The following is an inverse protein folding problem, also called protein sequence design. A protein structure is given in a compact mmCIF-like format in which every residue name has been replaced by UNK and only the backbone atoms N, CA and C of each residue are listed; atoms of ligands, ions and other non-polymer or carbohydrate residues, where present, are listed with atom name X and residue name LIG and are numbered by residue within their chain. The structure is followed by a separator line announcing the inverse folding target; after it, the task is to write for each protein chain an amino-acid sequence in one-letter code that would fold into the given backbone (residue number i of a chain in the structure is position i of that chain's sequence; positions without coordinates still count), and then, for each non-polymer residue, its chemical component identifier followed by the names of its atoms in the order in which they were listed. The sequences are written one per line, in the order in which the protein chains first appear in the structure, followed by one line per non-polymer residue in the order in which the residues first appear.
data_IF_234767901568
#
_entry.id   IF_234767901568
#
_cell.length_a   1.000
_cell.length_b   1.000
_cell.length_c   1.000
_cell.angle_alpha   90.00
_cell.angle_beta   90.00
_cell.angle_gamma   90.00
#
_symmetry.space_group_name_H-M   'P 1'
#
loop_
_entity.id
_entity.type
_entity.pdbx_description
1 polymer ?
#
# COMPACT_ATOMS: atom_id res chain seq x y z
N UNK A 1 4.94 -2.00 -17.63
CA UNK A 1 5.45 -1.92 -16.45
C UNK A 1 4.45 -1.13 -15.15
N UNK A 2 3.55 -1.46 -14.06
CA UNK A 2 3.22 -1.40 -13.03
C UNK A 2 4.01 -0.65 -11.95
N UNK A 3 3.49 0.24 -10.98
CA UNK A 3 3.76 1.14 -10.00
C UNK A 3 3.32 0.03 -8.55
N UNK A 4 3.23 -0.82 -7.45
CA UNK A 4 3.07 -1.06 -6.62
C UNK A 4 3.65 -0.43 -5.69
N UNK A 5 2.95 0.35 -4.66
CA UNK A 5 3.20 0.96 -3.27
C UNK A 5 2.68 0.73 -2.08
N UNK A 6 3.15 0.49 -1.12
CA UNK A 6 2.71 0.09 -0.11
C UNK A 6 3.39 1.63 0.82
N UNK A 7 2.31 1.92 1.43
CA UNK A 7 2.39 3.42 2.48
C UNK A 7 3.11 2.71 3.81
N UNK A 8 3.56 3.54 4.46
CA UNK A 8 4.24 3.27 5.83
C UNK A 8 4.95 4.10 6.37
N UNK A 9 5.47 4.75 7.45
CA UNK A 9 6.82 5.50 8.09
C UNK A 9 8.00 4.63 7.94
N UNK A 10 9.28 4.78 7.55
CA UNK A 10 10.42 4.76 7.88
C UNK A 10 10.84 4.29 9.12
N UNK A 11 11.58 3.49 9.72
CA UNK A 11 12.68 3.13 11.06
C UNK A 11 11.79 1.91 11.43
N UNK A 12 12.50 1.02 12.29
CA UNK A 12 12.47 0.42 13.45
C UNK A 12 11.06 0.50 14.52
N UNK A 13 10.84 1.29 14.46
CA UNK A 13 9.58 1.82 15.49
C UNK A 13 8.61 1.76 15.31
N UNK A 14 8.40 2.25 13.81
CA UNK A 14 7.51 1.90 12.94
C UNK A 14 6.56 1.12 12.39
N UNK A 15 7.83 -0.08 12.28
CA UNK A 15 7.40 -1.68 11.47
C UNK A 15 5.97 -2.26 11.38
N UNK A 16 5.59 -2.44 12.62
CA UNK A 16 4.22 -3.07 13.59
C UNK A 16 3.45 -2.49 13.69
N UNK A 17 3.52 -0.89 13.57
CA UNK A 17 2.55 -0.03 13.19
C UNK A 17 1.34 -0.39 12.04
N UNK A 18 -0.07 0.25 13.18
CA UNK A 18 -1.08 0.26 11.72
C UNK A 18 -0.80 0.58 10.50
N UNK A 19 -0.11 2.09 10.59
CA UNK A 19 0.31 2.78 9.27
C UNK A 19 1.07 2.64 8.36
N UNK A 20 1.98 1.59 9.01
CA UNK A 20 3.08 0.49 8.00
C UNK A 20 2.20 -0.82 7.32
N UNK A 21 0.42 -0.90 7.48
CA UNK A 21 -0.08 -1.98 6.87
C UNK A 21 0.44 -1.84 5.33
N UNK A 22 0.83 -1.00 4.77
CA UNK A 22 1.02 -1.29 3.35
C UNK A 22 2.46 -1.36 3.18
N UNK A 23 3.39 -1.13 3.70
CA UNK A 23 4.69 -1.48 3.87
C UNK A 23 4.88 -2.86 4.11
N UNK A 24 4.40 -3.81 5.19
CA UNK A 24 3.55 -5.17 5.27
C UNK A 24 3.39 -6.08 4.15
N UNK A 25 2.98 -5.33 3.52
CA UNK A 25 2.25 -6.12 2.47
C UNK A 25 3.22 -6.14 1.38
N UNK A 26 3.68 -5.16 0.89
CA UNK A 26 4.85 -5.01 -0.29
C UNK A 26 5.97 -5.62 0.34
N UNK A 27 6.29 -5.69 1.43
CA UNK A 27 7.87 -6.81 1.97
C UNK A 27 7.28 -8.44 2.20
N UNK A 28 5.90 -8.65 2.21
CA UNK A 28 5.50 -9.74 1.90
C UNK A 28 6.03 -10.46 0.56
N UNK A 29 5.17 -9.32 -0.09
CA UNK A 29 5.02 -9.64 -1.67
C UNK A 29 6.16 -9.67 -2.14
N UNK A 30 7.42 -9.48 -1.91
CA UNK A 30 8.18 -9.06 -2.54
C UNK A 30 9.38 -10.50 -2.19
N UNK A 31 9.22 -11.29 -1.13
CA UNK A 31 9.06 -12.26 -0.08
C UNK A 31 8.97 -13.69 -1.16
N UNK A 32 7.41 -13.56 -1.69
CA UNK A 32 6.91 -14.04 -2.47
C UNK A 32 7.04 -14.74 -3.32
N UNK A 33 7.33 -13.81 -4.52
CA UNK A 33 7.85 -13.54 -5.92
C UNK A 33 9.40 -13.58 -5.93
N UNK A 34 10.17 -14.50 -5.18
CA UNK A 34 11.53 -14.53 -4.75
C UNK A 34 12.42 -13.56 -5.31
N UNK A 35 12.33 -12.23 -5.04
CA UNK A 35 13.20 -11.52 -5.03
C UNK A 35 14.55 -11.44 -3.96
N UNK A 36 15.01 -12.66 -4.16
CA UNK A 36 16.83 -13.00 -3.93
C UNK A 36 17.49 -11.24 -4.03
N UNK A 37 16.58 -10.38 -4.52
CA UNK A 37 17.90 -9.54 -4.66
C UNK A 37 17.04 -8.23 -3.42
N UNK A 38 18.41 -7.50 -2.63
CA UNK A 38 17.79 -6.55 -1.32
C UNK A 38 17.16 -5.33 -1.98
N UNK A 39 15.86 -4.97 -1.11
CA UNK A 39 15.36 -3.55 -1.88
C UNK A 39 16.60 -2.53 -2.05
N UNK A 40 16.93 -2.20 -3.47
CA UNK A 40 17.25 -1.05 -3.49
C UNK A 40 16.94 0.19 -3.41
N UNK A 41 17.71 1.36 -2.84
CA UNK A 41 17.52 2.73 -2.26
C UNK A 41 17.52 3.29 -3.55
N UNK A 42 16.32 4.23 -3.89
CA UNK A 42 16.31 4.67 -5.19
C UNK A 42 14.80 5.59 -5.21
N UNK A 43 14.85 7.53 -5.56
CA UNK A 43 14.07 8.22 -5.82
C UNK A 43 13.24 8.56 -3.89
N UNK A 44 13.76 8.19 -3.05
CA UNK A 44 13.65 8.67 -1.76
C UNK A 44 12.75 7.07 -1.54
N UNK A 45 12.80 5.79 -1.80
CA UNK A 45 11.73 4.79 -1.55
C UNK A 45 12.87 3.45 -1.97
N UNK A 46 12.29 2.22 -0.80
CA UNK A 46 12.78 0.98 -1.25
C UNK A 46 12.51 0.10 -2.13
N UNK A 47 13.09 0.11 -3.41
CA UNK A 47 12.41 -0.97 -4.45
C UNK A 47 12.61 -2.41 -5.11
N UNK A 48 12.15 -3.14 -5.51
CA UNK A 48 12.15 -4.39 -6.14
C UNK A 48 11.80 -4.41 -7.32
N UNK A 49 12.05 -4.78 -8.63
CA UNK A 49 11.76 -5.23 -9.60
C UNK A 49 11.71 -6.39 -9.54
N UNK A 50 10.00 -7.01 -10.55
CA UNK A 50 9.97 -8.14 -10.58
C UNK A 50 9.19 -8.43 -11.91
N UNK A 51 8.78 -9.66 -12.04
CA UNK A 51 7.60 -9.97 -13.05
C UNK A 51 6.49 -10.78 -12.09
N UNK A 52 5.10 -10.42 -12.20
CA UNK A 52 4.19 -11.13 -11.28
C UNK A 52 3.16 -11.83 -12.28
N UNK A 53 3.48 -12.80 -13.14
CA UNK A 53 2.87 -13.43 -14.35
C UNK A 53 2.63 -12.84 -15.44
N UNK A 54 3.82 -12.79 -15.54
CA UNK A 54 4.04 -11.91 -17.33
C UNK A 54 4.10 -10.79 -16.92
N UNK A 55 4.10 -9.66 -15.96
CA UNK A 55 3.82 -8.55 -16.17
C UNK A 55 4.79 -8.17 -14.82
N UNK A 56 5.72 -7.38 -16.13
CA UNK A 56 6.64 -6.11 -14.94
C UNK A 56 5.95 -5.35 -14.17
N UNK A 57 6.96 -5.45 -12.72
CA UNK A 57 5.90 -4.94 -11.63
C UNK A 57 7.09 -4.17 -11.10
N UNK A 58 7.10 -2.75 -10.91
CA UNK A 58 8.18 -2.49 -9.40
C UNK A 58 7.53 -1.75 -8.13
N UNK A 59 7.99 -2.86 -7.30
CA UNK A 59 7.45 -2.90 -5.98
C UNK A 59 8.13 -1.65 -5.11
N UNK A 60 7.65 -0.66 -4.79
CA UNK A 60 7.58 0.16 -3.59
C UNK A 60 7.58 0.54 -2.24
N UNK A 61 8.67 0.97 -1.67
CA UNK A 61 8.50 1.94 -0.54
C UNK A 61 8.83 2.98 0.12
N UNK A 62 8.30 4.14 0.01
CA UNK A 62 8.46 5.37 0.31
C UNK A 62 9.27 5.10 1.76
N UNK A 63 10.40 5.77 1.35
CA UNK A 63 11.00 6.05 2.89
C UNK A 63 11.27 7.65 3.06
N UNK A 64 10.16 7.99 3.02
CA UNK A 64 10.17 9.67 3.60
C UNK A 64 8.68 9.35 4.15
N UNK A 65 8.79 10.35 5.11
CA UNK A 65 7.86 10.48 6.48
C UNK A 65 6.36 10.54 5.50
N UNK A 66 5.00 10.15 6.38
CA UNK A 66 4.16 9.11 5.67
C UNK A 66 3.02 10.65 4.45
N UNK A 67 3.36 11.65 5.20
CA UNK A 67 2.99 12.81 4.52
C UNK A 67 3.79 13.47 3.27
N UNK A 68 4.87 13.01 3.18
CA UNK A 68 5.68 13.19 1.82
C UNK A 68 6.18 12.25 1.15
N UNK A 69 5.02 11.26 1.15
CA UNK A 69 5.27 9.35 0.58
C UNK A 69 4.99 10.17 -1.04
N UNK A 70 4.00 11.27 -1.62
CA UNK A 70 4.09 12.07 -2.95
C UNK A 70 5.55 12.19 -3.48
N UNK A 71 6.10 12.67 -2.82
CA UNK A 71 7.86 12.98 -3.27
C UNK A 71 8.39 11.67 -4.03
N UNK A 72 8.08 10.80 -3.12
CA UNK A 72 8.72 9.42 -3.36
C UNK A 72 7.58 9.02 -4.68
N UNK A 73 6.70 9.15 -4.65
CA UNK A 73 6.05 8.30 -5.74
C UNK A 73 6.06 9.18 -7.26
N UNK A 74 5.99 10.56 -7.34
CA UNK A 74 6.52 11.35 -7.91
C UNK A 74 8.20 11.05 -8.61
N UNK A 75 8.46 11.07 -8.21
CA UNK A 75 10.33 10.47 -8.57
C UNK A 75 10.43 9.29 -9.35
N UNK A 76 9.45 8.04 -8.67
CA UNK A 76 9.65 6.89 -9.03
C UNK A 76 8.69 7.03 -10.38
N UNK A 77 7.57 7.39 -10.41
CA UNK A 77 6.74 7.49 -12.02
C UNK A 77 7.41 8.34 -12.93
N UNK A 78 8.20 9.63 -12.68
CA UNK A 78 8.78 10.17 -13.71
C UNK A 78 10.34 9.35 -14.18
N UNK A 79 10.92 8.72 -13.09
CA UNK A 79 11.96 8.05 -13.52
C UNK A 79 11.99 6.70 -14.09
N UNK A 80 10.47 6.08 -13.89
CA UNK A 80 10.13 4.69 -15.00
C UNK A 80 9.46 5.36 -15.64
N UNK A 81 9.18 6.40 -16.04
CA UNK A 81 7.92 6.69 -16.87
C UNK A 81 6.16 5.94 -17.00
N UNK A 82 6.46 6.01 -15.73
CA UNK A 82 4.59 4.99 -15.22
C UNK A 82 4.10 6.56 -15.35
N UNK A 83 2.55 5.64 -15.94
CA UNK A 83 1.12 6.45 -16.10
C UNK A 83 0.48 6.60 -14.16
N UNK A 84 0.08 7.29 -14.35
CA UNK A 84 -0.93 7.13 -13.29
C UNK A 84 -1.77 5.92 -13.29
N UNK A 85 -2.15 6.05 -13.88
CA UNK A 85 -3.19 4.56 -14.43
C UNK A 85 -2.76 3.36 -13.94
N UNK A 86 -1.10 3.07 -14.14
CA UNK A 86 -0.70 2.04 -13.66
C UNK A 86 0.20 1.78 -12.46
N UNK A 87 -0.43 2.82 -11.62
CA UNK A 87 -0.41 2.90 -10.14
C UNK A 87 -0.98 2.20 -9.40
N UNK A 88 -0.74 1.15 -8.24
CA UNK A 88 -1.61 0.73 -7.04
C UNK A 88 -0.97 1.35 -5.98
N UNK A 89 -1.82 1.75 -5.42
CA UNK A 89 -1.56 2.39 -3.81
C UNK A 89 -2.28 1.49 -2.67
N UNK A 90 -1.10 0.97 -1.51
CA UNK A 90 -1.64 -0.20 -0.57
C UNK A 90 -1.41 0.64 0.68
N UNK A 91 -2.44 0.96 1.58
CA UNK A 91 -2.48 1.41 2.77
C UNK A 91 -3.74 0.97 3.26
N UNK A 92 -3.61 2.01 4.66
CA UNK A 92 -4.44 1.73 6.38
C UNK A 92 -5.86 2.42 5.83
N UNK A 93 -6.66 1.71 6.58
CA UNK A 93 -7.99 2.42 6.08
C UNK A 93 -8.73 2.49 7.81
N UNK A 94 -9.22 3.27 8.45
CA UNK A 94 -9.39 3.51 9.91
C UNK A 94 -11.36 3.00 10.01
N UNK A 95 -11.77 3.68 8.46
CA UNK A 95 -13.55 3.39 8.35
C UNK A 95 -13.35 1.93 7.88
N UNK A 96 -12.49 0.52 7.89
CA UNK A 96 -12.61 0.19 7.73
C UNK A 96 -12.15 -1.25 8.61
N UNK A 97 -13.29 -1.79 9.23
CA UNK A 97 -12.46 -3.40 10.02
C UNK A 97 -11.44 -3.94 9.92
N UNK A 98 -10.54 -4.39 10.47
CA UNK A 98 -9.47 -5.10 10.15
C UNK A 98 -10.20 -7.09 9.62
N UNK A 99 -9.57 -7.81 8.75
CA UNK A 99 -10.11 -8.70 8.44
C UNK A 99 -10.99 -7.98 6.83
N UNK A 100 -10.66 -6.99 7.10
CA UNK A 100 -11.44 -6.60 5.46
C UNK A 100 -10.30 -5.93 4.68
N UNK A 101 -10.27 -6.30 3.16
CA UNK A 101 -10.19 -4.81 2.52
C UNK A 101 -11.00 -4.54 1.78
N UNK A 102 -10.43 -2.83 1.13
CA UNK A 102 -12.09 -2.60 -0.05
C UNK A 102 -10.79 -2.10 -1.34
N UNK A 103 -10.84 -2.41 -2.47
CA UNK A 103 -10.04 -1.72 -3.68
C UNK A 103 -11.23 -0.63 -4.54
N UNK A 104 -10.37 0.54 -5.21
CA UNK A 104 -10.97 1.34 -5.49
C UNK A 104 -10.27 2.06 -7.13
N UNK A 105 -11.27 2.17 -8.03
CA UNK A 105 -10.47 2.62 -9.05
C UNK A 105 -9.46 4.06 -8.72
N UNK A 106 -10.26 5.16 -8.06
CA UNK A 106 -10.16 6.01 -7.96
C UNK A 106 -10.42 7.07 -6.58
N UNK A 107 -10.26 8.31 -6.11
CA UNK A 107 -11.05 9.03 -5.23
C UNK A 107 -10.27 10.19 -4.46
N UNK A 108 -10.74 10.42 -3.58
CA UNK A 108 -10.28 11.48 -2.23
C UNK A 108 -8.99 10.88 -1.56
N UNK A 109 -8.09 11.67 -0.78
CA UNK A 109 -7.40 10.95 0.55
C UNK A 109 -8.06 10.58 1.35
N UNK A 110 -10.02 10.80 1.77
CA UNK A 110 -10.34 10.58 2.95
C UNK A 110 -9.55 10.57 4.32
N UNK A 111 -8.68 11.77 4.38
CA UNK A 111 -7.81 12.32 5.58
C UNK A 111 -6.66 11.83 5.78
N UNK A 112 -6.50 10.52 4.65
CA UNK A 112 -4.73 10.11 4.85
C UNK A 112 -3.88 10.76 4.74
N UNK A 113 -3.27 11.18 5.11
CA UNK A 113 -1.65 12.23 4.87
C UNK A 113 -1.18 12.00 3.63
N UNK A 114 -0.69 10.57 3.66
CA UNK A 114 -0.05 9.60 2.38
C UNK A 114 -0.62 9.85 1.25
N UNK A 115 -2.17 9.82 1.48
CA UNK A 115 -2.81 10.02 -0.24
C UNK A 115 -3.11 11.04 -0.81
N UNK A 116 -3.03 11.94 0.20
CA UNK A 116 -3.06 13.70 0.04
C UNK A 116 -1.91 13.82 -0.53
N UNK A 117 -0.83 13.86 0.54
CA UNK A 117 0.54 13.68 -0.40
C UNK A 117 0.75 13.43 -1.78
N UNK A 118 0.14 12.25 -2.06
CA UNK A 118 0.36 11.86 -3.49
C UNK A 118 -0.37 12.36 -4.23
N UNK A 119 -1.82 12.06 -4.02
CA UNK A 119 -2.42 13.32 -5.10
C UNK A 119 -1.84 14.57 -5.16
N UNK A 120 -1.67 15.14 -4.66
CA UNK A 120 -0.97 16.68 -4.46
C UNK A 120 0.34 16.66 -5.47
N UNK A 121 1.42 15.68 -5.43
CA UNK A 121 2.60 15.60 -6.01
C UNK A 121 2.05 14.97 -7.51
N UNK A 122 1.38 14.10 -7.53
CA UNK A 122 1.23 13.72 -8.87
C UNK A 122 -0.28 14.53 -9.92
N UNK A 123 -0.73 15.58 -9.07
CA UNK A 123 -1.74 16.56 -9.81
C UNK A 123 -3.28 15.61 -10.23
N UNK A 124 -2.87 14.42 -9.65
CA UNK A 124 -4.16 13.40 -9.81
C UNK A 124 -5.11 12.76 -8.98
N UNK A 125 -6.02 11.94 -8.80
CA UNK A 125 -6.49 10.91 -7.75
C UNK A 125 -6.39 9.82 -8.61
N UNK A 126 -6.37 9.66 -10.24
CA UNK A 126 -6.93 8.50 -11.37
C UNK A 126 -5.52 7.41 -11.33
N UNK A 127 -5.55 6.97 -10.27
CA UNK A 127 -4.81 5.89 -9.38
C UNK A 127 -5.96 4.97 -8.50
N UNK A 128 -5.15 3.45 -9.25
CA UNK A 128 -6.27 2.78 -8.62
C UNK A 128 -5.26 2.33 -6.57
N UNK A 129 -6.26 1.73 -5.58
CA UNK A 129 -5.89 1.88 -4.79
C UNK A 129 -6.47 0.56 -3.79
N UNK A 130 -5.73 0.10 -2.87
CA UNK A 130 -6.59 -0.81 -1.76
C UNK A 130 -6.44 -0.47 -0.49
N UNK A 131 -7.21 -0.41 0.07
CA UNK A 131 -7.37 0.10 1.48
C UNK A 131 -7.38 -1.55 2.39
N UNK A 132 -6.31 -1.39 3.19
CA UNK A 132 -6.57 -1.86 4.85
C UNK A 132 -7.26 -1.89 5.71
N UNK A 133 -8.47 -2.41 6.38
CA UNK A 133 -8.80 -2.33 7.21
C UNK A 133 -7.78 -2.26 8.64
N UNK A 134 -8.34 -1.07 9.30
CA UNK A 134 -7.19 -1.35 10.46
C UNK A 134 -8.15 -1.12 11.88
N UNK A 135 -9.60 -0.78 11.33
CA UNK A 135 -10.42 -0.30 12.33
C UNK A 135 -11.40 -1.21 12.86
N UNK A 136 -12.47 -0.95 13.81
CA UNK A 136 -12.50 0.48 14.16
C UNK A 136 -11.27 0.99 15.49
N UNK A 137 -11.21 2.36 15.03
CA UNK A 137 -10.12 2.68 16.08
C UNK A 137 -11.64 3.03 17.26
N UNK A 138 -10.79 2.96 19.07
CA UNK A 138 -11.69 3.09 19.62
C UNK A 138 -11.62 4.80 19.85
N UNK A 139 -13.11 4.99 20.39
CA UNK A 139 -13.55 6.49 20.63
C UNK A 139 -12.76 7.51 21.30
N UNK A 140 -11.60 7.10 22.31
CA UNK A 140 -11.26 8.14 22.84
C UNK A 140 -9.82 7.93 22.67
N UNK A 141 -9.26 7.61 21.35
CA UNK A 141 -8.10 7.75 20.63
C UNK A 141 -8.18 8.24 19.68
N UNK A 142 -7.59 9.03 19.33
CA UNK A 142 -7.12 10.40 18.11
C UNK A 142 -6.68 9.35 17.19
N UNK A 143 -6.70 9.71 16.07
CA UNK A 143 -6.73 8.66 14.58
C UNK A 143 -5.21 8.50 14.55
N UNK A 144 -4.89 10.21 14.58
CA UNK A 144 -3.17 10.01 14.54
C UNK A 144 -2.52 9.21 15.29
N UNK A 145 -3.00 9.11 16.48
CA UNK A 145 -2.46 7.98 17.43
C UNK A 145 -2.63 6.81 17.58
N UNK A 146 -3.73 6.39 17.27
CA UNK A 146 -4.05 5.22 16.54
C UNK A 146 -3.34 4.14 15.16
N UNK A 147 -3.45 4.80 14.46
CA UNK A 147 -2.62 4.30 13.13
C UNK A 147 -1.12 4.37 13.62
N UNK A 148 -0.14 4.92 14.19
CA UNK A 148 0.95 4.63 15.02
C UNK A 148 1.24 4.01 15.80
N UNK A 149 -0.08 3.23 16.83
CA UNK A 149 0.14 1.92 17.93
C UNK A 149 0.51 0.63 16.64
N UNK A 150 1.20 -0.06 17.77
CA UNK A 150 1.23 -1.66 16.97
C UNK A 150 0.30 -2.47 17.01
N UNK A 151 -0.29 -3.56 16.19
CA UNK A 151 -1.48 -4.28 16.39
C UNK A 151 -1.09 -4.70 17.77
N UNK A 152 -2.55 -5.38 18.09
CA UNK A 152 -2.40 -6.38 19.64
C UNK A 152 -1.73 -7.60 18.60
N UNK A 153 -1.75 -8.67 19.59
CA UNK A 153 -0.91 -10.35 19.29
C UNK A 153 -2.43 -10.71 18.48
N UNK A 154 -3.62 -10.32 18.84
CA UNK A 154 -4.77 -11.25 18.04
C UNK A 154 -4.96 -10.53 16.93
N UNK A 155 -4.96 -9.18 16.39
CA UNK A 155 -5.05 -8.50 15.44
C UNK A 155 -3.88 -8.66 14.49
N UNK A 156 -2.30 -8.59 15.02
CA UNK A 156 -1.75 -9.15 14.15
C UNK A 156 -1.48 -10.26 13.40
N UNK A 157 -2.23 -11.64 14.51
CA UNK A 157 -2.33 -12.78 13.77
C UNK A 157 -3.30 -12.39 12.50
N UNK A 158 -4.69 -11.81 12.75
CA UNK A 158 -5.10 -11.49 11.20
C UNK A 158 -4.36 -10.68 10.03
N UNK A 159 -3.97 -9.76 10.66
CA UNK A 159 -3.12 -9.32 9.77
C UNK A 159 -2.31 -10.29 8.91
N UNK A 160 -1.37 -10.99 9.57
CA UNK A 160 -0.17 -12.08 8.91
C UNK A 160 -0.86 -13.04 7.87
N UNK A 161 -1.79 -13.67 9.05
CA UNK A 161 -2.62 -15.17 8.75
C UNK A 161 -3.63 -14.65 7.09
N UNK A 162 -4.46 -13.46 7.02
CA UNK A 162 -5.65 -13.48 6.50
C UNK A 162 -5.11 -12.24 5.24
N UNK A 163 -5.05 -11.13 6.39
CA UNK A 163 -5.43 -9.75 5.86
C UNK A 163 -3.97 -9.85 4.67
N UNK A 164 -2.63 -10.04 4.94
CA UNK A 164 -1.42 -9.50 3.70
C UNK A 164 -1.84 -10.82 2.78
N UNK A 165 -2.21 -12.21 2.82
CA UNK A 165 -2.59 -12.92 1.85
C UNK A 165 -3.69 -12.99 0.72
N UNK A 166 -4.53 -12.36 1.59
CA UNK A 166 -5.63 -11.62 0.76
C UNK A 166 -5.20 -10.25 -0.42
N UNK A 167 -4.85 -9.60 0.63
CA UNK A 167 -4.20 -8.46 -0.34
C UNK A 167 -2.71 -8.88 -1.84
N UNK A 168 -2.37 -9.56 -1.23
CA UNK A 168 -1.32 -10.25 -2.41
C UNK A 168 -2.24 -10.72 -3.74
N UNK A 169 -3.36 -11.96 -3.24
CA UNK A 169 -3.88 -12.18 -4.08
C UNK A 169 -5.37 -11.48 -5.12
N UNK A 170 -5.25 -9.98 -4.47
CA UNK A 170 -5.91 -8.54 -4.99
C UNK A 170 -5.01 -8.04 -5.78
N UNK A 171 -3.59 -8.14 -5.35
CA UNK A 171 -2.79 -7.23 -6.05
C UNK A 171 -2.62 -8.54 -7.65
N UNK A 172 -2.06 -9.27 -6.69
CA UNK A 172 -2.26 -11.06 -8.46
C UNK A 172 -3.42 -10.78 -9.40
N UNK A 173 -4.73 -10.68 -8.94
CA UNK A 173 -6.23 -10.32 -9.62
C UNK A 173 -5.93 -8.83 -10.29
N UNK A 174 -5.60 -8.06 -9.13
CA UNK A 174 -5.51 -6.72 -10.28
C UNK A 174 -4.63 -6.72 -11.51
N UNK A 175 -3.62 -7.32 -11.49
CA UNK A 175 -2.40 -7.55 -12.82
C UNK A 175 -2.67 -8.70 -13.49
N UNK A 176 -3.73 -9.27 -13.47
CA UNK A 176 -4.35 -10.48 -14.27
C UNK A 176 -4.91 -9.82 -15.28
N UNK A 177 -6.39 -9.07 -14.36
CA UNK A 177 -7.76 -9.08 -14.55
C UNK A 177 -8.10 -7.77 -14.60
N UNK A 178 -7.36 -6.69 -14.30
CA UNK A 178 -7.61 -5.32 -14.06
C UNK A 178 -8.26 -4.88 -13.03
N UNK A 179 -8.95 -3.70 -12.54
CA UNK A 179 -9.62 -2.96 -11.40
C UNK A 179 -10.65 -3.63 -11.17
N UNK A 180 -11.66 -3.95 -12.31
CA UNK A 180 -13.36 -4.22 -12.47
C UNK A 180 -13.36 -5.39 -12.06
N UNK A 181 -13.02 -6.69 -12.11
CA UNK A 181 -12.58 -7.54 -12.26
C UNK A 181 -11.97 -8.33 -10.59
N UNK A 182 -11.02 -7.62 -10.14
CA UNK A 182 -10.78 -7.02 -8.75
C UNK A 182 -11.14 -6.40 -7.80
N UNK A 183 -12.58 -5.82 -8.21
CA UNK A 183 -13.47 -4.77 -7.72
C UNK A 183 -14.80 -5.73 -7.26
N UNK A 184 -14.94 -6.27 -8.02
CA UNK A 184 -16.01 -7.46 -7.93
C UNK A 184 -15.92 -8.51 -7.02
N UNK A 185 -14.53 -9.13 -7.27
CA UNK A 185 -14.34 -10.62 -6.41
C UNK A 185 -14.10 -10.05 -4.82
N UNK A 186 -13.25 -8.79 -4.47
CA UNK A 186 -12.81 -8.42 -3.19
C UNK A 186 -13.50 -7.12 -2.48
N UNK A 187 -14.53 -6.72 -2.91
CA UNK A 187 -15.55 -5.46 -2.64
C UNK A 187 -16.69 -6.27 -1.75
N UNK A 188 -17.11 -7.57 -2.10
CA UNK A 188 -18.22 -8.37 -1.63
C UNK A 188 -18.06 -8.40 -0.12
#
# INVERSE_FOLDING_TARGET
MHLIIGLGNPGTKYKKTRHNAGFLVIENLAMRVDCNQPLLKKCNALIAKTDIGGTDVLLAQPQTFMNESGKAVQALAHYYKINPKNILIIYDDIDLPLGKIRIREKGSAGGHKGLQSIIDYLNTNEFSRIKIGIGPQPENIPSEKYVLQNFKRNEWKIMQEDMIPKTIEAIECFLKNGIDKTMCEYNC
#
